data_IF_041811328593
#
_entry.id   IF_041811328593
#
_cell.length_a   1.000
_cell.length_b   1.000
_cell.length_c   1.000
_cell.angle_alpha   90.00
_cell.angle_beta   90.00
_cell.angle_gamma   90.00
#
_symmetry.space_group_name_H-M   'P 1'
#
loop_
_entity.id
_entity.type
_entity.pdbx_description
1 polymer ?
#
# COMPACT_ATOMS: atom_id res chain seq x y z
N UNK A 1 -56.36 29.12 32.54
CA UNK A 1 -57.00 28.62 32.38
C UNK A 1 -57.17 26.94 33.10
N UNK A 2 -57.89 26.45 33.91
CA UNK A 2 -57.50 25.15 34.31
C UNK A 2 -58.74 23.96 34.13
N UNK A 3 -57.95 22.80 33.64
CA UNK A 3 -58.45 21.50 34.19
C UNK A 3 -57.64 20.39 33.76
N UNK A 4 -57.47 18.97 34.36
CA UNK A 4 -57.39 18.23 34.13
C UNK A 4 -58.65 16.99 33.93
N UNK A 5 -58.88 16.15 33.21
CA UNK A 5 -59.82 15.65 32.97
C UNK A 5 -59.80 14.24 32.41
N UNK A 6 -59.50 13.39 33.38
CA UNK A 6 -60.19 11.74 33.13
C UNK A 6 -61.84 11.86 33.41
N UNK A 7 -62.29 10.62 33.57
CA UNK A 7 -62.08 9.36 33.38
C UNK A 7 -62.38 7.77 32.91
N UNK A 8 -62.12 6.73 32.66
CA UNK A 8 -63.67 5.20 32.54
C UNK A 8 -63.81 5.25 31.02
N UNK A 9 -63.92 3.90 30.76
CA UNK A 9 -64.34 2.25 31.10
C UNK A 9 -64.09 1.49 29.94
N UNK A 10 -64.13 -0.19 30.10
CA UNK A 10 -64.46 -1.27 31.02
C UNK A 10 -63.70 -2.43 30.27
N UNK A 11 -63.50 -2.78 31.43
CA UNK A 11 -64.47 -4.76 30.88
C UNK A 11 -64.49 -5.47 30.02
N UNK A 12 -64.16 -6.67 29.51
CA UNK A 12 -63.92 -8.29 30.50
C UNK A 12 -62.54 -7.92 29.89
N UNK A 13 -61.60 -9.52 30.23
CA UNK A 13 -61.44 -10.29 31.50
C UNK A 13 -61.63 -11.61 30.52
N UNK A 14 -61.45 -12.97 31.18
CA UNK A 14 -60.90 -13.42 32.78
C UNK A 14 -59.64 -14.52 32.97
N UNK A 15 -58.88 -14.62 33.72
CA UNK A 15 -58.01 -16.05 34.06
C UNK A 15 -57.69 -16.69 33.14
N UNK A 16 -56.01 -17.05 33.16
CA UNK A 16 -55.59 -17.50 34.92
C UNK A 16 -55.34 -19.15 35.29
N UNK A 17 -54.96 -20.20 35.50
CA UNK A 17 -54.24 -20.35 36.17
C UNK A 17 -53.19 -21.74 36.10
N UNK A 18 -51.67 -21.62 35.89
CA UNK A 18 -50.87 -22.55 36.79
C UNK A 18 -50.54 -24.11 36.12
N UNK A 19 -49.61 -25.38 36.55
CA UNK A 19 -48.51 -25.74 36.21
C UNK A 19 -48.38 -27.19 36.50
N UNK A 20 -46.88 -27.85 35.79
CA UNK A 20 -46.70 -28.70 35.96
C UNK A 20 -46.53 -30.09 36.28
N UNK A 21 -45.29 -30.87 35.97
CA UNK A 21 -44.85 -31.90 36.00
C UNK A 21 -43.24 -32.71 35.10
N UNK A 22 -42.04 -32.59 35.79
CA UNK A 22 -42.30 -33.67 36.35
C UNK A 22 -42.23 -34.78 35.02
N UNK A 23 -40.92 -35.97 34.77
CA UNK A 23 -39.63 -35.80 36.01
C UNK A 23 -38.46 -37.26 35.35
N UNK A 24 -37.82 -36.91 34.50
CA UNK A 24 -36.85 -38.22 34.35
C UNK A 24 -35.61 -37.52 33.81
N UNK A 25 -34.01 -38.10 33.45
CA UNK A 25 -33.73 -38.96 34.58
C UNK A 25 -32.67 -39.79 34.22
N UNK A 26 -31.12 -39.55 33.85
CA UNK A 26 -30.37 -39.83 33.11
C UNK A 26 -28.66 -39.35 33.32
N UNK A 27 -27.76 -40.44 33.52
CA UNK A 27 -26.58 -40.09 34.25
C UNK A 27 -25.35 -40.17 33.47
N UNK A 28 -24.15 -39.56 33.35
CA UNK A 28 -22.85 -40.22 32.96
C UNK A 28 -22.55 -40.29 31.48
N UNK A 29 -21.35 -40.53 30.71
CA UNK A 29 -21.28 -40.47 29.80
C UNK A 29 -19.50 -39.34 29.45
N UNK A 30 -18.72 -39.24 30.22
CA UNK A 30 -17.39 -38.98 29.60
C UNK A 30 -16.22 -39.99 28.53
N UNK A 31 -16.38 -39.69 27.64
CA UNK A 31 -15.35 -40.06 25.98
C UNK A 31 -14.71 -38.88 25.41
N UNK A 32 -13.11 -38.56 26.00
CA UNK A 32 -12.36 -37.98 25.40
C UNK A 32 -11.77 -38.97 24.32
N UNK A 33 -11.86 -37.89 23.16
CA UNK A 33 -11.02 -38.48 21.50
C UNK A 33 -10.42 -37.07 21.05
N UNK A 34 -9.29 -37.79 21.21
CA UNK A 34 -8.02 -37.51 20.12
C UNK A 34 -8.62 -37.69 18.91
N UNK A 35 -8.60 -37.05 17.36
CA UNK A 35 -8.34 -37.62 16.54
C UNK A 35 -7.01 -37.10 15.64
N UNK A 36 -6.31 -37.62 15.58
CA UNK A 36 -4.69 -37.80 15.32
C UNK A 36 -4.92 -37.63 13.63
N UNK A 37 -4.05 -36.72 12.68
CA UNK A 37 -4.27 -36.30 11.43
C UNK A 37 -4.22 -37.32 10.34
N UNK A 38 -5.17 -37.33 9.29
CA UNK A 38 -4.58 -37.66 7.60
C UNK A 38 -4.00 -37.44 6.82
N UNK A 39 -3.40 -38.01 6.50
CA UNK A 39 -2.13 -37.56 4.62
C UNK A 39 -3.35 -37.66 3.80
N UNK A 40 -2.92 -36.34 2.61
CA UNK A 40 -2.24 -35.70 1.59
C UNK A 40 -2.86 -36.42 0.65
N UNK A 41 -2.39 -35.73 -0.62
CA UNK A 41 -2.12 -36.50 -2.20
C UNK A 41 -4.03 -36.71 -2.61
N UNK A 42 -4.45 -35.90 -3.20
CA UNK A 42 -5.44 -36.21 -4.43
C UNK A 42 -5.13 -35.16 -5.43
N UNK A 43 -5.23 -36.05 -6.42
CA UNK A 43 -4.78 -35.19 -7.83
C UNK A 43 -6.00 -34.38 -8.15
N UNK A 44 -5.72 -32.81 -9.00
CA UNK A 44 -6.74 -32.81 -10.14
C UNK A 44 -5.98 -32.23 -11.25
N UNK A 45 -6.36 -32.82 -12.79
CA UNK A 45 -5.52 -32.56 -13.63
C UNK A 45 -6.73 -31.78 -14.07
N UNK A 46 -7.02 -30.70 -15.02
CA UNK A 46 -7.83 -29.71 -15.42
C UNK A 46 -7.42 -28.52 -15.90
N UNK A 47 -6.68 -28.52 -17.15
CA UNK A 47 -6.61 -27.23 -17.90
C UNK A 47 -7.36 -27.18 -18.30
N UNK A 48 -7.97 -25.97 -18.19
CA UNK A 48 -9.18 -24.60 -18.85
C UNK A 48 -8.20 -23.80 -19.71
N UNK A 49 -8.33 -23.74 -21.15
CA UNK A 49 -7.94 -22.52 -21.97
C UNK A 49 -9.39 -21.74 -22.19
N UNK A 50 -9.39 -20.31 -21.78
CA UNK A 50 -9.62 -19.15 -23.02
C UNK A 50 -9.89 -18.08 -22.65
N UNK A 51 -10.00 -17.62 -23.30
CA UNK A 51 -9.28 -16.38 -23.89
C UNK A 51 -10.04 -14.82 -23.36
N UNK A 52 -9.60 -13.46 -22.98
CA UNK A 52 -9.52 -12.26 -22.44
C UNK A 52 -10.72 -12.10 -23.21
N UNK A 53 -11.29 -10.97 -22.65
CA UNK A 53 -12.70 -10.37 -23.43
C UNK A 53 -14.02 -10.22 -22.64
N UNK A 54 -13.90 -9.58 -21.03
CA UNK A 54 -15.40 -9.19 -20.48
C UNK A 54 -15.54 -7.83 -19.85
N UNK A 55 -16.22 -6.89 -19.91
CA UNK A 55 -16.63 -5.92 -19.79
C UNK A 55 -17.50 -6.07 -18.70
N UNK A 56 -17.10 -5.06 -17.63
CA UNK A 56 -18.03 -4.65 -16.19
C UNK A 56 -19.49 -4.54 -17.19
N UNK A 57 -20.56 -4.91 -16.41
CA UNK A 57 -21.59 -4.32 -16.09
C UNK A 57 -21.84 -3.98 -14.95
N UNK A 58 -22.46 -3.44 -14.36
CA UNK A 58 -22.72 -2.68 -13.40
C UNK A 58 -24.61 -3.29 -12.77
N UNK A 59 -25.19 -3.62 -12.33
CA UNK A 59 -26.78 -4.33 -12.38
C UNK A 59 -27.43 -2.77 -11.51
N UNK A 60 -27.91 -2.40 -11.83
CA UNK A 60 -29.33 -1.42 -11.35
C UNK A 60 -29.78 -1.91 -9.33
N UNK A 61 -29.82 -0.93 -9.19
CA UNK A 61 -31.46 -1.04 -7.59
C UNK A 61 -31.45 0.08 -7.25
N UNK A 62 -32.83 0.76 -7.12
CA UNK A 62 -33.34 1.37 -6.07
C UNK A 62 -32.99 3.02 -6.40
N UNK A 63 -33.35 3.57 -7.34
CA UNK A 63 -33.56 5.16 -7.21
C UNK A 63 -34.30 6.05 -6.35
N UNK A 64 -33.92 7.09 -6.37
CA UNK A 64 -34.82 8.45 -5.51
C UNK A 64 -34.79 9.37 -6.44
N UNK A 65 -35.64 10.38 -5.96
CA UNK A 65 -35.90 11.65 -7.54
C UNK A 65 -35.24 12.87 -6.94
N UNK A 66 -34.83 13.22 -7.50
CA UNK A 66 -34.60 15.20 -7.69
C UNK A 66 -34.23 15.53 -9.15
N UNK A 67 -34.43 16.77 -9.69
CA UNK A 67 -33.74 17.73 -10.13
C UNK A 67 -33.42 17.55 -11.81
N UNK A 68 -34.00 17.63 -12.82
CA UNK A 68 -33.95 17.45 -14.04
C UNK A 68 -33.26 18.80 -14.57
N UNK A 69 -32.11 19.40 -14.93
CA UNK A 69 -31.75 20.62 -15.48
C UNK A 69 -31.15 20.27 -17.34
N UNK A 70 -32.13 20.19 -18.13
CA UNK A 70 -31.71 19.52 -19.58
C UNK A 70 -30.70 21.06 -20.58
N UNK A 71 -29.79 20.44 -21.08
CA UNK A 71 -29.14 21.25 -21.99
C UNK A 71 -29.33 20.07 -23.51
N UNK A 72 -29.53 21.35 -24.55
CA UNK A 72 -29.86 20.67 -25.28
C UNK A 72 -28.78 19.82 -26.78
N UNK A 73 -29.20 19.07 -27.87
CA UNK A 73 -28.16 17.96 -27.96
C UNK A 73 -28.09 18.93 -29.45
N UNK A 74 -26.57 18.48 -29.73
CA UNK A 74 -25.80 18.88 -30.51
C UNK A 74 -26.14 18.85 -32.42
N UNK A 75 -25.74 19.41 -33.15
CA UNK A 75 -26.83 18.90 -34.46
C UNK A 75 -25.57 18.16 -35.05
N UNK A 76 -26.32 17.21 -35.42
CA UNK A 76 -25.81 16.30 -36.92
C UNK A 76 -24.93 16.94 -37.35
N UNK A 77 -23.79 16.72 -37.89
CA UNK A 77 -22.64 16.60 -38.56
C UNK A 77 -23.31 15.25 -39.96
N UNK A 78 -23.04 15.84 -40.79
CA UNK A 78 -23.78 14.89 -42.52
C UNK A 78 -22.28 13.99 -42.48
N UNK A 79 -22.61 12.54 -43.16
CA UNK A 79 -21.81 11.45 -43.29
C UNK A 79 -21.53 11.73 -44.35
N UNK A 80 -19.87 12.63 -44.71
CA UNK A 80 -18.94 12.29 -46.03
C UNK A 80 -18.27 11.25 -45.85
N UNK A 81 -17.98 10.31 -47.67
CA UNK A 81 -17.67 9.37 -47.45
C UNK A 81 -15.66 9.90 -46.71
N UNK A 82 -15.28 8.86 -45.94
CA UNK A 82 -13.69 8.96 -45.60
C UNK A 82 -13.26 8.41 -46.99
N UNK A 83 -12.12 9.44 -46.58
CA UNK A 83 -10.72 8.67 -47.42
C UNK A 83 -10.43 7.69 -47.27
N UNK A 84 -9.65 6.67 -48.29
CA UNK A 84 -8.90 5.21 -48.25
C UNK A 84 -8.32 5.36 -47.16
N UNK A 85 -8.13 4.10 -46.28
CA UNK A 85 -6.74 4.23 -45.35
C UNK A 85 -5.50 4.29 -46.44
N UNK A 86 -3.95 4.87 -45.85
CA UNK A 86 -3.12 4.75 -46.72
C UNK A 86 -2.82 3.08 -46.98
N UNK A 87 -1.73 2.97 -47.61
CA UNK A 87 -1.45 1.55 -48.41
C UNK A 87 -0.65 1.05 -47.73
N UNK A 88 -0.65 -0.54 -47.05
CA UNK A 88 -0.01 -1.18 -46.23
C UNK A 88 1.49 -1.09 -46.36
N UNK A 89 2.82 -0.91 -46.50
CA UNK A 89 3.69 -1.66 -46.45
C UNK A 89 4.23 -2.97 -47.07
N UNK A 90 5.45 -3.12 -47.60
CA UNK A 90 5.51 -4.41 -48.72
C UNK A 90 5.75 -5.46 -47.49
N UNK A 91 5.46 -6.41 -48.16
CA UNK A 91 5.75 -7.82 -47.18
C UNK A 91 7.14 -8.01 -47.28
N UNK A 92 8.13 -7.70 -46.26
CA UNK A 92 9.36 -8.01 -45.97
C UNK A 92 10.27 -6.84 -45.76
N UNK A 93 9.56 -5.38 -45.55
CA UNK A 93 10.36 -4.67 -45.04
C UNK A 93 10.56 -4.80 -43.46
N UNK A 94 11.31 -4.66 -42.88
CA UNK A 94 12.18 -4.59 -41.53
C UNK A 94 11.33 -3.69 -40.83
N UNK A 95 10.65 -3.66 -39.51
CA UNK A 95 10.18 -3.10 -38.54
C UNK A 95 11.05 -1.61 -38.48
N UNK A 96 9.98 -0.45 -38.63
CA UNK A 96 10.79 0.88 -38.64
C UNK A 96 11.73 0.71 -37.58
N UNK A 97 13.01 0.96 -37.91
CA UNK A 97 14.01 1.01 -36.31
C UNK A 97 13.58 1.72 -35.71
N UNK A 98 13.48 1.81 -34.51
CA UNK A 98 12.92 2.40 -32.69
C UNK A 98 13.77 3.83 -32.58
N UNK A 99 13.10 4.95 -33.81
CA UNK A 99 13.69 6.14 -33.52
C UNK A 99 14.31 6.27 -32.43
N UNK A 100 15.52 6.47 -32.26
CA UNK A 100 16.74 6.38 -31.44
C UNK A 100 16.36 7.44 -30.23
N UNK A 101 16.28 6.72 -28.92
CA UNK A 101 15.31 7.54 -27.43
C UNK A 101 16.09 7.99 -27.06
N UNK A 102 16.45 9.67 -27.43
CA UNK A 102 17.03 10.52 -26.76
C UNK A 102 17.61 10.86 -25.54
N UNK A 103 18.75 10.33 -24.93
CA UNK A 103 19.36 10.37 -23.71
C UNK A 103 19.07 11.83 -23.46
N UNK A 104 18.47 12.37 -22.32
CA UNK A 104 18.60 13.23 -21.40
C UNK A 104 19.41 13.82 -21.03
N UNK A 105 19.71 15.15 -21.53
CA UNK A 105 20.76 16.08 -21.48
C UNK A 105 20.79 17.23 -20.25
N UNK A 106 19.45 16.97 -19.64
CA UNK A 106 19.99 18.21 -18.66
C UNK A 106 20.17 17.89 -17.16
N UNK A 107 20.62 18.54 -16.76
CA UNK A 107 22.35 18.42 -15.49
C UNK A 107 21.52 18.83 -14.14
N UNK A 108 20.28 19.43 -14.50
CA UNK A 108 19.52 20.15 -13.11
C UNK A 108 17.87 18.74 -13.07
N UNK A 109 17.67 18.92 -11.74
CA UNK A 109 16.14 18.69 -10.90
C UNK A 109 14.90 18.91 -11.75
N UNK A 110 15.28 19.86 -12.50
CA UNK A 110 14.13 20.62 -13.37
C UNK A 110 15.04 21.25 -14.29
N UNK A 111 14.25 21.40 -15.88
CA UNK A 111 14.43 22.02 -16.75
C UNK A 111 14.69 23.26 -16.58
N UNK A 112 15.76 24.06 -17.10
CA UNK A 112 15.63 25.33 -17.33
C UNK A 112 14.60 26.32 -17.76
N UNK A 113 13.50 26.22 -18.87
CA UNK A 113 12.45 26.47 -19.64
C UNK A 113 11.40 25.99 -18.79
N UNK A 114 11.22 24.78 -18.01
CA UNK A 114 9.97 25.15 -17.26
C UNK A 114 10.15 25.78 -15.46
N UNK A 115 11.56 25.67 -14.78
CA UNK A 115 12.01 26.75 -14.23
C UNK A 115 11.06 27.75 -14.31
N UNK A 116 11.87 28.32 -15.55
CA UNK A 116 11.77 30.01 -15.80
C UNK A 116 10.28 30.43 -16.21
N UNK A 117 9.52 29.00 -16.83
CA UNK A 117 7.76 29.18 -17.09
C UNK A 117 7.15 28.93 -15.38
N UNK A 118 7.56 28.24 -14.55
CA UNK A 118 7.08 28.36 -12.89
C UNK A 118 7.46 29.69 -12.66
N UNK A 119 8.35 29.94 -12.11
CA UNK A 119 8.77 31.31 -11.67
C UNK A 119 7.89 32.62 -12.29
N UNK A 120 7.93 32.91 -13.28
CA UNK A 120 7.47 33.91 -13.99
C UNK A 120 5.35 33.55 -14.13
N UNK A 121 4.59 32.36 -13.49
CA UNK A 121 3.80 32.08 -13.56
C UNK A 121 3.46 31.91 -11.99
N UNK A 122 4.45 32.01 -10.67
CA UNK A 122 4.33 32.28 -9.40
C UNK A 122 3.78 30.51 -9.35
N UNK A 123 4.15 29.65 -10.05
CA UNK A 123 3.45 28.30 -10.00
C UNK A 123 4.58 27.18 -9.01
N UNK A 124 5.32 27.72 -8.33
CA UNK A 124 6.30 27.37 -7.27
C UNK A 124 5.73 26.71 -6.02
N UNK A 125 5.95 26.05 -5.43
CA UNK A 125 5.44 25.32 -4.37
C UNK A 125 6.21 25.80 -3.07
N UNK A 126 5.49 25.57 -2.10
CA UNK A 126 6.16 26.46 -0.79
C UNK A 126 6.91 25.45 -0.43
N UNK A 127 6.90 23.71 -0.82
CA UNK A 127 8.48 23.48 -0.21
C UNK A 127 9.55 23.64 -1.48
N UNK A 128 9.70 24.15 -2.39
CA UNK A 128 10.45 24.59 -3.09
C UNK A 128 11.00 25.98 -3.13
N UNK A 129 9.92 26.62 -2.53
CA UNK A 129 10.23 28.40 -2.11
C UNK A 129 11.21 28.39 -0.66
N UNK A 130 10.46 27.60 0.13
CA UNK A 130 11.04 27.18 1.86
C UNK A 130 12.96 26.58 1.34
N UNK A 131 13.47 26.32 0.36
CA UNK A 131 14.60 26.14 -0.20
C UNK A 131 15.26 26.94 -0.78
N UNK A 132 14.40 28.17 -0.94
CA UNK A 132 15.21 29.26 -1.99
C UNK A 132 15.50 30.17 -0.56
N UNK A 133 14.62 30.59 0.29
CA UNK A 133 14.56 31.93 1.14
C UNK A 133 16.09 31.31 1.81
N UNK A 134 15.49 29.74 2.39
CA UNK A 134 16.89 29.38 2.88
C UNK A 134 18.41 29.34 3.15
N UNK A 135 18.08 29.37 1.12
CA UNK A 135 19.84 29.52 0.66
C UNK A 135 19.66 30.68 0.42
N UNK A 136 19.46 31.65 0.55
CA UNK A 136 19.90 33.28 0.67
C UNK A 136 20.38 33.42 2.26
N UNK A 137 19.75 32.62 3.09
CA UNK A 137 20.43 32.81 4.62
C UNK A 137 21.74 31.98 4.52
N UNK A 138 21.75 30.81 3.64
CA UNK A 138 22.96 30.16 4.10
C UNK A 138 24.08 30.38 3.16
N UNK A 139 23.30 30.98 1.56
CA UNK A 139 24.81 31.67 0.94
C UNK A 139 25.26 32.76 1.27
N UNK A 140 24.68 33.26 2.29
CA UNK A 140 25.51 34.30 3.28
C UNK A 140 26.49 33.98 3.87
N UNK A 141 26.26 32.78 4.35
CA UNK A 141 27.21 31.86 5.29
C UNK A 141 28.32 31.37 4.63
N UNK A 142 27.85 30.37 4.14
CA UNK A 142 28.88 29.21 3.18
C UNK A 142 29.25 29.84 1.48
N UNK A 143 30.31 30.84 1.42
CA UNK A 143 30.87 31.40 0.18
C UNK A 143 32.08 29.94 -0.69
N UNK A 144 32.56 29.36 0.51
CA UNK A 144 33.01 28.36 -0.08
C UNK A 144 33.06 26.75 -0.39
N UNK A 145 31.79 26.42 -0.57
CA UNK A 145 31.65 25.01 -0.85
C UNK A 145 31.31 24.77 -2.09
N UNK A 146 31.97 23.62 -3.21
CA UNK A 146 30.93 23.45 -4.39
C UNK A 146 30.13 22.40 -4.24
N UNK A 147 28.75 22.39 -4.15
CA UNK A 147 27.34 21.70 -3.82
C UNK A 147 26.31 21.89 -4.78
N UNK A 148 26.43 20.58 -5.39
CA UNK A 148 24.92 21.17 -6.66
C UNK A 148 23.45 21.63 -5.83
N UNK A 149 23.50 22.58 -6.74
CA UNK A 149 22.52 23.75 -5.78
C UNK A 149 21.24 23.00 -5.96
N UNK A 150 20.06 22.94 -4.72
CA UNK A 150 19.15 22.21 -4.41
C UNK A 150 17.80 22.84 -5.90
N UNK A 151 17.93 22.86 -6.85
CA UNK A 151 16.78 23.37 -8.00
C UNK A 151 15.49 22.71 -7.44
N UNK A 152 14.61 24.00 -7.97
CA UNK A 152 13.09 22.74 -7.81
C UNK A 152 13.04 21.73 -8.49
N UNK A 153 11.89 21.10 -8.78
CA UNK A 153 11.76 19.33 -9.26
C UNK A 153 10.54 19.56 -10.29
N UNK A 154 10.31 19.00 -11.28
CA UNK A 154 9.48 19.23 -12.53
C UNK A 154 8.10 19.01 -11.99
N UNK A 155 6.93 19.67 -11.94
CA UNK A 155 5.70 19.34 -11.88
C UNK A 155 5.06 18.10 -13.05
N UNK A 156 4.24 17.41 -12.59
CA UNK A 156 3.72 15.93 -13.54
C UNK A 156 2.91 17.16 -14.54
N UNK A 157 3.47 17.39 -15.96
CA UNK A 157 2.76 17.66 -17.36
C UNK A 157 2.51 16.46 -18.02
N UNK A 158 1.27 16.31 -17.79
CA UNK A 158 0.05 15.29 -18.63
C UNK A 158 0.64 15.57 -20.34
N UNK A 159 1.38 14.53 -20.72
CA UNK A 159 1.46 14.94 -22.19
C UNK A 159 0.50 15.00 -23.08
N UNK A 160 -0.16 16.21 -24.09
CA UNK A 160 -0.92 16.62 -24.60
C UNK A 160 -0.88 15.64 -26.21
N UNK A 161 -2.36 14.89 -26.30
CA UNK A 161 -2.82 14.66 -27.73
C UNK A 161 -1.80 15.36 -28.78
N UNK A 162 -0.82 14.99 -29.68
CA UNK A 162 -0.34 15.31 -30.83
C UNK A 162 0.76 16.23 -30.34
N UNK A 163 1.32 16.43 -28.85
CA UNK A 163 2.38 17.36 -28.60
C UNK A 163 3.60 16.13 -29.20
N UNK A 164 4.55 16.99 -29.86
CA UNK A 164 6.36 16.16 -30.27
C UNK A 164 7.07 16.37 -28.75
N UNK A 165 7.56 15.06 -29.11
CA UNK A 165 8.54 13.90 -27.90
C UNK A 165 9.31 15.65 -27.76
N UNK A 166 9.68 15.80 -26.04
CA UNK A 166 10.48 16.70 -25.66
C UNK A 166 11.98 17.04 -26.18
N UNK A 167 12.53 17.81 -26.00
CA UNK A 167 14.21 17.67 -26.38
C UNK A 167 15.10 17.43 -25.94
N UNK A 168 16.12 16.50 -25.77
CA UNK A 168 17.31 15.95 -24.33
C UNK A 168 17.35 17.02 -23.44
N UNK A 169 17.64 18.21 -23.55
CA UNK A 169 17.87 19.80 -22.50
C UNK A 169 16.29 19.42 -21.61
N UNK A 170 15.44 18.69 -22.22
CA UNK A 170 14.44 18.85 -21.20
C UNK A 170 14.12 17.36 -20.91
N UNK A 171 14.83 16.34 -21.00
CA UNK A 171 14.67 14.88 -20.11
C UNK A 171 16.33 15.20 -19.37
N UNK A 172 15.83 14.41 -17.81
CA UNK A 172 16.88 14.23 -17.18
C UNK A 172 17.39 12.49 -17.35
N UNK A 173 18.65 12.57 -17.25
CA UNK A 173 19.17 10.88 -17.33
C UNK A 173 19.28 10.19 -16.28
N UNK A 174 19.18 9.31 -16.40
CA UNK A 174 18.84 8.63 -14.92
C UNK A 174 19.94 8.68 -13.89
N UNK A 175 21.29 9.16 -13.71
CA UNK A 175 21.58 9.91 -12.48
C UNK A 175 21.55 11.00 -11.98
N UNK A 176 21.30 12.17 -12.90
CA UNK A 176 19.70 13.11 -12.31
C UNK A 176 18.61 12.58 -11.94
N UNK A 177 17.99 12.12 -12.32
CA UNK A 177 16.65 11.23 -12.10
C UNK A 177 17.25 10.71 -10.24
N UNK A 178 17.90 9.89 -9.73
CA UNK A 178 18.15 9.37 -9.01
C UNK A 178 18.65 10.49 -7.82
N UNK A 179 19.22 11.38 -8.05
CA UNK A 179 19.89 12.66 -7.72
C UNK A 179 18.48 13.56 -7.19
N UNK A 180 17.59 13.25 -8.02
CA UNK A 180 16.08 14.05 -7.55
C UNK A 180 14.97 13.19 -6.74
N UNK A 181 15.13 11.94 -6.63
CA UNK A 181 14.57 11.13 -6.11
C UNK A 181 15.44 10.85 -4.63
N UNK A 182 16.38 11.24 -4.62
CA UNK A 182 17.13 11.18 -3.15
C UNK A 182 16.82 12.81 -2.18
N UNK A 183 16.57 13.79 -3.27
CA UNK A 183 15.87 14.97 -2.70
C UNK A 183 14.73 15.03 -2.20
N UNK A 184 13.73 14.78 -2.99
CA UNK A 184 12.48 13.96 -2.60
C UNK A 184 11.77 13.08 -1.19
N UNK A 185 12.94 12.11 -1.42
CA UNK A 185 12.96 11.37 0.45
C UNK A 185 13.45 12.36 1.31
N UNK A 186 14.53 13.16 0.91
CA UNK A 186 14.61 14.66 2.32
C UNK A 186 13.79 15.50 2.79
N UNK A 187 13.23 15.71 1.43
CA UNK A 187 11.75 16.20 1.65
C UNK A 187 10.80 15.64 2.36
N UNK A 188 10.59 14.41 2.36
CA UNK A 188 9.85 13.38 3.35
C UNK A 188 10.68 12.97 4.52
N UNK A 189 11.51 12.84 4.70
CA UNK A 189 12.10 13.10 6.52
C UNK A 189 11.47 14.29 7.19
N UNK A 190 11.63 15.47 6.61
CA UNK A 190 11.46 16.72 7.46
C UNK A 190 9.89 15.94 8.02
N UNK A 191 9.76 16.91 9.33
CA UNK A 191 8.46 17.14 10.41
C UNK A 191 7.51 17.48 9.17
N UNK A 192 6.79 16.81 8.85
CA UNK A 192 5.26 17.19 8.23
C UNK A 192 4.10 18.87 9.02
N UNK A 193 4.19 19.89 8.86
CA UNK A 193 3.23 20.88 9.79
C UNK A 193 1.36 20.42 9.40
N UNK A 194 1.37 19.32 9.32
CA UNK A 194 -0.02 18.91 9.24
C UNK A 194 -0.74 17.40 8.66
N UNK A 195 -2.21 17.39 9.68
CA UNK A 195 -2.72 16.04 9.25
C UNK A 195 -3.06 15.22 7.62
N UNK A 196 -2.79 16.48 6.64
CA UNK A 196 -3.26 16.41 4.86
C UNK A 196 -1.60 15.97 4.95
N UNK A 197 -0.59 16.19 5.53
CA UNK A 197 0.86 15.66 4.73
C UNK A 197 0.78 15.94 3.24
N UNK A 198 1.03 17.86 3.42
CA UNK A 198 1.31 18.10 2.05
C UNK A 198 2.69 17.73 1.28
N UNK A 199 3.60 17.07 2.16
CA UNK A 199 5.06 16.68 1.36
C UNK A 199 4.98 15.44 0.34
N UNK A 200 3.85 14.33 1.14
CA UNK A 200 3.51 13.22 0.59
C UNK A 200 2.63 13.53 -0.91
N UNK A 201 2.08 14.46 -1.14
CA UNK A 201 1.32 14.61 -1.74
C UNK A 201 2.17 15.48 -3.08
N UNK A 202 2.84 16.59 -2.90
CA UNK A 202 4.21 16.56 -3.63
C UNK A 202 5.05 15.87 -4.40
N UNK A 203 5.64 15.11 -3.06
CA UNK A 203 6.47 14.31 -3.08
C UNK A 203 5.84 12.54 -4.84
N UNK A 204 4.43 12.53 -4.19
CA UNK A 204 4.03 11.81 -5.45
C UNK A 204 4.24 12.37 -6.78
N UNK A 205 3.48 13.78 -6.45
CA UNK A 205 3.19 14.62 -7.83
C UNK A 205 5.22 14.49 -8.76
N UNK A 206 6.01 14.83 -7.92
CA UNK A 206 7.48 15.17 -8.72
C UNK A 206 7.97 13.74 -8.87
N UNK A 207 7.62 12.25 -7.92
CA UNK A 207 7.70 10.77 -8.70
C UNK A 207 6.80 10.08 -9.94
N UNK A 208 6.25 11.17 -10.37
CA UNK A 208 4.97 10.87 -11.58
C UNK A 208 5.94 11.33 -12.25
N UNK A 209 6.60 13.17 -12.10
CA UNK A 209 7.46 13.54 -13.47
C UNK A 209 8.62 12.88 -13.44
N UNK A 210 9.57 12.19 -12.69
CA UNK A 210 10.41 11.28 -12.56
C UNK A 210 10.22 9.74 -13.30
N UNK A 211 9.33 9.22 -13.27
CA UNK A 211 9.22 8.27 -13.73
C UNK A 211 8.26 8.60 -15.52
N UNK A 212 8.11 9.95 -15.64
CA UNK A 212 7.53 9.88 -17.26
C UNK A 212 9.27 10.05 -18.12
N UNK A 213 9.60 10.91 -17.68
CA UNK A 213 10.93 11.67 -17.80
C UNK A 213 11.95 10.41 -18.48
N UNK A 214 11.94 9.17 -17.63
CA UNK A 214 12.15 7.58 -17.69
C UNK A 214 11.71 7.41 -19.39
N UNK A 215 10.62 6.83 -18.78
CA UNK A 215 9.11 6.65 -19.99
C UNK A 215 9.51 7.39 -21.39
N UNK A 216 9.96 8.53 -21.20
CA UNK A 216 9.87 9.82 -22.62
C UNK A 216 11.46 9.21 -23.07
N UNK A 217 12.45 8.66 -22.43
CA UNK A 217 13.61 8.75 -22.87
C UNK A 217 14.07 7.09 -23.10
N UNK A 218 13.04 5.91 -23.32
CA UNK A 218 12.47 4.81 -23.70
C UNK A 218 12.84 3.59 -22.78
N UNK A 219 13.69 4.04 -21.62
CA UNK A 219 13.32 3.38 -20.03
C UNK A 219 14.82 2.46 -20.34
N UNK A 220 14.92 1.05 -20.46
CA UNK A 220 15.79 0.28 -19.97
C UNK A 220 16.06 0.43 -21.37
N UNK A 221 16.06 0.17 -22.77
CA UNK A 221 16.25 0.12 -24.04
C UNK A 221 17.93 1.30 -24.23
N UNK A 222 17.57 2.67 -23.70
CA UNK A 222 18.56 3.92 -23.79
C UNK A 222 19.16 3.52 -22.59
N UNK A 223 18.10 3.90 -20.96
CA UNK A 223 19.08 3.36 -20.06
C UNK A 223 20.26 2.97 -19.85
N UNK A 224 19.78 1.68 -20.36
CA UNK A 224 20.50 0.63 -19.67
C UNK A 224 19.92 -0.29 -18.74
N UNK A 225 19.79 -1.62 -18.47
CA UNK A 225 18.90 -2.14 -17.25
C UNK A 225 18.90 -1.28 -16.36
N UNK A 226 20.61 -1.69 -15.60
CA UNK A 226 20.52 -1.72 -14.22
C UNK A 226 20.01 -0.38 -13.66
N UNK A 227 20.26 0.88 -14.59
CA UNK A 227 20.41 2.31 -14.14
C UNK A 227 18.48 2.38 -14.68
N UNK A 228 17.86 1.73 -15.00
CA UNK A 228 16.47 2.28 -15.25
C UNK A 228 15.94 1.28 -14.08
N UNK A 229 16.32 0.72 -13.24
CA UNK A 229 16.03 -0.10 -12.73
C UNK A 229 15.91 0.83 -11.14
N UNK A 230 17.32 1.09 -10.96
CA UNK A 230 17.44 1.65 -9.94
C UNK A 230 16.35 3.07 -9.60
N UNK A 231 16.02 3.43 -11.03
CA UNK A 231 15.52 4.76 -10.65
C UNK A 231 13.73 4.82 -10.30
N UNK A 232 13.48 3.49 -10.87
CA UNK A 232 12.10 2.97 -10.85
C UNK A 232 11.93 2.31 -8.89
N UNK A 233 13.19 1.77 -9.01
CA UNK A 233 13.22 0.95 -7.84
C UNK A 233 13.03 2.14 -6.38
N UNK A 234 14.16 3.10 -6.83
CA UNK A 234 14.01 4.23 -5.55
C UNK A 234 12.64 5.32 -5.85
N UNK A 235 11.93 5.31 -6.97
CA UNK A 235 10.68 5.87 -7.20
C UNK A 235 9.70 5.35 -6.49
N UNK A 236 9.68 3.97 -6.66
CA UNK A 236 8.39 2.89 -5.49
C UNK A 236 8.81 3.00 -3.97
N UNK A 237 9.93 3.04 -3.71
CA UNK A 237 10.08 3.24 -2.04
C UNK A 237 10.36 4.18 -2.00
N UNK A 238 10.49 5.41 -2.75
CA UNK A 238 9.74 6.95 -1.71
C UNK A 238 8.21 6.81 -2.20
N UNK A 239 7.24 6.29 -2.90
CA UNK A 239 6.20 6.53 -3.16
C UNK A 239 5.44 5.56 -1.75
N UNK A 240 6.16 4.41 -1.92
CA UNK A 240 6.43 3.86 -0.23
C UNK A 240 6.15 4.46 1.20
N UNK A 241 6.99 5.40 1.01
CA UNK A 241 7.59 6.16 2.13
C UNK A 241 6.71 7.06 2.36
N UNK A 242 6.09 7.96 1.26
CA UNK A 242 5.05 9.07 1.15
C UNK A 242 3.74 8.59 1.64
N UNK A 243 3.23 7.34 1.26
CA UNK A 243 2.06 6.35 1.37
C UNK A 243 2.20 5.96 2.97
N UNK A 244 3.58 5.43 3.52
CA UNK A 244 3.01 5.10 4.94
C UNK A 244 2.71 6.39 5.83
N UNK A 245 3.17 7.66 5.36
CA UNK A 245 2.67 9.06 6.09
C UNK A 245 1.37 9.01 5.96
N UNK A 246 0.29 9.01 4.66
CA UNK A 246 -1.08 9.42 4.75
C UNK A 246 -2.02 8.48 5.06
N UNK A 247 -2.44 8.03 6.55
CA UNK A 247 -3.07 6.78 7.00
C UNK A 247 -4.32 7.49 7.36
N UNK A 248 -5.32 6.34 7.52
CA UNK A 248 -5.10 4.89 7.59
C UNK A 248 -5.37 4.27 5.98
N UNK A 249 -5.87 5.04 4.68
CA UNK A 249 -6.47 5.06 3.71
C UNK A 249 -5.67 5.79 2.28
N UNK A 250 -4.48 4.96 1.57
CA UNK A 250 -3.92 5.71 0.49
C UNK A 250 -4.87 6.33 0.00
N UNK A 251 -5.03 7.52 -0.83
CA UNK A 251 -5.89 8.40 -1.89
C UNK A 251 -5.67 7.72 -3.34
N UNK A 252 -6.67 7.47 -3.41
CA UNK A 252 -6.96 6.97 -5.23
C UNK A 252 -5.59 6.98 -5.85
N UNK A 253 -5.55 8.38 -6.55
CA UNK A 253 -4.04 8.52 -7.20
C UNK A 253 -2.82 8.00 -6.61
N UNK A 254 -2.55 7.92 -5.52
CA UNK A 254 -1.52 7.51 -4.99
C UNK A 254 -1.27 5.68 -4.85
N UNK A 255 -2.50 5.29 -4.69
CA UNK A 255 -2.82 3.78 -5.22
C UNK A 255 -2.51 3.28 -6.51
N UNK A 256 -2.90 4.58 -7.62
CA UNK A 256 -2.97 3.97 -8.58
C UNK A 256 -1.53 4.12 -9.34
N UNK A 257 -0.72 5.20 -9.03
CA UNK A 257 0.83 5.66 -9.01
C UNK A 257 1.42 4.42 -8.00
N UNK A 258 1.13 3.73 -7.25
CA UNK A 258 1.98 2.89 -6.45
C UNK A 258 1.62 1.44 -7.59
N UNK A 259 0.45 1.39 -8.19
CA UNK A 259 0.28 -0.11 -9.04
C UNK A 259 0.87 0.21 -10.57
N UNK A 260 0.80 1.69 -11.15
CA UNK A 260 1.49 2.11 -12.11
C UNK A 260 2.85 1.39 -12.14
N UNK A 261 3.94 1.72 -10.86
CA UNK A 261 5.07 1.81 -10.45
C UNK A 261 5.58 0.38 -10.53
N UNK A 262 4.73 -0.38 -9.30
CA UNK A 262 5.11 -1.72 -9.58
C UNK A 262 4.73 -2.59 -10.63
N UNK A 263 3.82 -2.19 -11.28
CA UNK A 263 3.71 -2.86 -12.80
C UNK A 263 4.82 -2.22 -14.21
N UNK A 264 6.08 -0.76 -14.29
CA UNK A 264 6.90 -0.63 -14.83
C UNK A 264 8.25 -1.45 -14.18
N UNK A 265 7.98 -1.04 -13.35
CA UNK A 265 9.46 -2.03 -12.82
C UNK A 265 9.55 -3.64 -12.85
N UNK A 266 8.23 -4.74 -12.61
CA UNK A 266 8.03 -5.70 -12.78
C UNK A 266 8.26 -6.05 -14.49
N UNK A 267 8.03 -4.91 -15.60
CA UNK A 267 8.47 -4.89 -17.06
C UNK A 267 9.71 -4.64 -17.08
N UNK A 268 11.23 -3.82 -16.72
CA UNK A 268 11.93 -3.39 -16.60
C UNK A 268 12.75 -4.68 -15.99
N UNK A 269 12.37 -5.51 -15.20
CA UNK A 269 12.93 -6.54 -14.74
C UNK A 269 12.92 -7.78 -16.13
N UNK A 270 11.47 -7.87 -16.69
CA UNK A 270 11.32 -8.93 -17.74
C UNK A 270 12.37 -8.52 -18.71
N UNK A 271 12.10 -7.51 -19.35
CA UNK A 271 12.60 -6.66 -20.14
C UNK A 271 14.48 -7.25 -20.33
N UNK A 272 14.56 -7.45 -18.95
CA UNK A 272 16.53 -7.75 -19.01
C UNK A 272 16.54 -9.29 -19.45
N UNK A 273 15.57 -9.98 -19.26
CA UNK A 273 15.45 -11.61 -19.75
C UNK A 273 15.58 -12.01 -21.44
N UNK A 274 16.17 -11.21 -22.18
CA UNK A 274 16.23 -11.52 -23.59
C UNK A 274 16.40 -12.55 -24.56
N UNK A 275 16.06 -13.44 -24.53
CA UNK A 275 15.95 -14.63 -25.58
C UNK A 275 18.12 -15.16 -25.92
N UNK A 276 18.11 -15.74 -24.54
CA UNK A 276 19.45 -16.32 -24.34
C UNK A 276 19.20 -18.08 -23.82
N UNK A 277 18.95 -18.96 -25.11
CA UNK A 277 18.77 -20.44 -24.04
C UNK A 277 20.11 -21.22 -24.16
N UNK A 278 21.18 -20.33 -23.16
CA UNK A 278 22.32 -20.86 -22.63
C UNK A 278 22.41 -20.25 -21.37
N UNK A 279 23.65 -21.01 -20.58
CA UNK A 279 24.08 -20.20 -19.32
C UNK A 279 24.14 -18.66 -19.44
N UNK A 280 23.71 -17.89 -18.93
CA UNK A 280 24.52 -16.64 -18.89
C UNK A 280 25.26 -16.37 -17.64
N UNK A 281 26.35 -16.67 -17.93
CA UNK A 281 27.79 -16.49 -16.33
C UNK A 281 27.47 -15.14 -15.95
N UNK A 282 26.80 -14.25 -16.23
CA UNK A 282 26.88 -13.25 -16.23
C UNK A 282 26.57 -12.67 -14.79
N UNK A 283 26.65 -11.37 -14.01
CA UNK A 283 25.89 -10.92 -13.12
C UNK A 283 24.57 -10.59 -13.26
N UNK A 284 24.00 -10.66 -12.48
CA UNK A 284 22.29 -10.35 -12.32
C UNK A 284 22.15 -8.81 -12.30
N UNK A 285 22.00 -8.22 -13.44
CA UNK A 285 21.69 -6.88 -14.06
C UNK A 285 20.50 -6.23 -12.87
N UNK A 286 19.89 -6.82 -11.95
CA UNK A 286 18.30 -6.37 -10.80
C UNK A 286 19.18 -7.90 -9.41
N UNK A 287 20.20 -6.79 -8.72
CA UNK A 287 20.37 -7.70 -7.28
C UNK A 287 19.17 -7.44 -6.89
N UNK A 288 18.34 -6.87 -6.18
CA UNK A 288 17.49 -5.94 -6.06
C UNK A 288 16.00 -6.85 -6.17
N UNK A 289 16.09 -7.59 -7.44
CA UNK A 289 14.41 -7.72 -7.62
C UNK A 289 14.32 -8.37 -6.72
N UNK A 290 14.65 -9.68 -6.14
CA UNK A 290 13.82 -10.37 -5.35
C UNK A 290 13.29 -9.14 -3.83
N UNK A 291 13.74 -8.52 -3.38
CA UNK A 291 13.05 -7.46 -2.34
C UNK A 291 12.07 -6.80 -3.08
N UNK A 292 11.87 -6.66 -4.60
CA UNK A 292 10.73 -5.77 -4.62
C UNK A 292 9.71 -6.29 -5.17
N UNK A 293 10.16 -7.73 -5.57
CA UNK A 293 8.90 -8.77 -5.66
C UNK A 293 8.51 -9.35 -4.65
N UNK A 294 9.04 -9.06 -3.35
CA UNK A 294 8.50 -9.31 -1.61
C UNK A 294 7.82 -8.06 -1.40
N UNK A 295 8.14 -6.56 -1.73
CA UNK A 295 7.66 -5.21 -1.68
C UNK A 295 5.78 -6.03 -2.97
N UNK A 296 5.92 -6.04 -3.53
CA UNK A 296 4.63 -6.22 -4.66
C UNK A 296 3.88 -7.07 -3.73
N UNK A 297 3.91 -8.16 -3.12
CA UNK A 297 3.39 -9.18 -2.48
C UNK A 297 2.84 -8.52 -1.10
N UNK A 298 3.61 -7.95 -0.38
CA UNK A 298 3.83 -7.22 0.96
C UNK A 298 2.27 -6.02 0.83
N UNK A 299 2.39 -4.93 -0.44
CA UNK A 299 1.22 -4.12 -0.65
C UNK A 299 0.08 -4.89 -1.45
N UNK A 300 0.38 -6.19 -1.74
CA UNK A 300 -1.13 -6.72 -1.95
C UNK A 300 -1.76 -7.82 -1.45
N UNK A 301 -0.98 -8.04 -0.22
CA UNK A 301 -1.78 -9.54 0.01
C UNK A 301 -3.36 -10.09 0.37
N UNK A 302 -3.12 -10.86 0.42
CA UNK A 302 -4.23 -11.90 -0.10
C UNK A 302 -5.47 -11.63 -1.40
N UNK A 303 -4.33 -11.03 -2.50
CA UNK A 303 -4.71 -11.05 -3.73
C UNK A 303 -3.92 -12.59 -4.17
N UNK A 304 -5.49 -13.47 -4.69
CA UNK A 304 -4.72 -14.87 -5.36
C UNK A 304 -3.63 -14.35 -6.13
N UNK A 305 -3.87 -13.27 -7.23
CA UNK A 305 -2.92 -12.72 -8.37
C UNK A 305 -2.03 -12.59 -8.29
N UNK A 306 -1.88 -12.23 -6.93
CA UNK A 306 -0.21 -10.88 -6.66
C UNK A 306 0.61 -12.46 -6.36
N UNK A 307 0.03 -13.03 -5.47
CA UNK A 307 0.69 -14.77 -4.96
C UNK A 307 0.67 -15.32 -5.98
N UNK A 308 0.17 -15.96 -7.29
CA UNK A 308 0.19 -16.63 -8.04
C UNK A 308 1.44 -15.92 -8.99
N UNK A 309 1.98 -15.22 -9.59
CA UNK A 309 2.43 -14.16 -10.17
C UNK A 309 3.85 -13.99 -9.35
N UNK A 310 3.78 -14.28 -8.06
CA UNK A 310 5.25 -14.49 -7.27
C UNK A 310 5.81 -15.96 -7.04
N UNK A 311 4.79 -17.15 -7.18
CA UNK A 311 4.65 -18.22 -7.45
C UNK A 311 5.58 -18.58 -8.85
N UNK A 312 5.40 -18.27 -9.60
CA UNK A 312 5.77 -18.12 -10.98
C UNK A 312 6.89 -17.20 -11.27
N UNK A 313 7.87 -16.91 -10.47
CA UNK A 313 8.99 -16.41 -10.78
C UNK A 313 10.33 -17.67 -10.72
N UNK A 314 11.08 -17.07 -11.74
CA UNK A 314 12.25 -18.48 -11.00
C UNK A 314 12.77 -18.80 -9.66
N UNK A 315 13.72 -20.12 -9.60
CA UNK A 315 13.21 -20.80 -8.53
C UNK A 315 14.33 -19.62 -7.49
N UNK A 316 15.57 -19.54 -7.94
CA UNK A 316 16.52 -18.40 -7.35
C UNK A 316 15.55 -17.38 -6.80
N UNK A 317 15.08 -16.74 -7.46
CA UNK A 317 13.76 -15.44 -7.07
C UNK A 317 13.24 -15.54 -5.79
N UNK A 318 12.03 -17.00 -6.15
CA UNK A 318 11.66 -17.67 -4.91
C UNK A 318 12.51 -17.73 -3.31
N UNK A 319 13.61 -18.56 -3.63
CA UNK A 319 14.05 -19.12 -2.39
C UNK A 319 15.08 -18.01 -1.75
N UNK A 320 14.86 -16.51 -2.37
CA UNK A 320 15.40 -15.35 -1.38
C UNK A 320 14.89 -15.01 -0.56
N UNK A 321 15.48 -14.86 0.64
CA UNK A 321 15.05 -14.59 2.22
C UNK A 321 13.55 -13.37 2.21
N UNK A 322 13.74 -12.22 1.61
CA UNK A 322 12.77 -11.61 1.56
C UNK A 322 11.76 -12.03 0.68
N UNK A 323 11.66 -12.90 0.02
CA UNK A 323 10.48 -13.67 -0.77
C UNK A 323 9.53 -14.48 -0.43
N UNK A 324 10.79 -15.31 0.49
CA UNK A 324 10.16 -16.69 1.59
C UNK A 324 9.73 -15.28 2.65
N UNK A 325 10.14 -14.15 3.06
CA UNK A 325 9.40 -13.78 4.23
C UNK A 325 7.83 -12.94 3.71
N UNK A 326 7.62 -12.37 2.94
CA UNK A 326 6.02 -11.89 2.11
C UNK A 326 5.05 -13.22 2.03
N UNK A 327 5.88 -14.47 1.49
CA UNK A 327 4.62 -15.46 1.22
C UNK A 327 4.67 -16.11 2.81
N UNK A 328 5.78 -16.13 3.80
CA UNK A 328 4.98 -16.25 5.23
C UNK A 328 3.84 -15.20 5.48
N UNK A 329 4.45 -13.89 5.68
CA UNK A 329 3.16 -13.20 5.93
C UNK A 329 1.79 -13.15 4.68
N UNK A 330 2.13 -13.54 3.78
CA UNK A 330 0.52 -12.99 2.96
C UNK A 330 -0.37 -14.97 3.32
N UNK A 331 0.87 -15.70 3.70
CA UNK A 331 0.05 -17.39 4.27
C UNK A 331 -0.47 -16.93 5.69
N UNK A 332 -0.20 -16.23 6.35
CA UNK A 332 -0.58 -15.91 7.75
C UNK A 332 -1.83 -15.22 7.67
N UNK A 333 -1.77 -14.25 6.79
CA UNK A 333 -2.73 -13.40 6.56
C UNK A 333 -4.20 -13.61 6.29
N UNK A 334 -3.91 -14.73 4.90
CA UNK A 334 -4.81 -15.33 4.55
C UNK A 334 -5.72 -16.70 5.49
N UNK A 335 -4.56 -17.42 6.06
CA UNK A 335 -4.91 -18.18 7.25
C UNK A 335 -5.74 -17.51 8.21
N UNK A 336 -5.32 -16.06 8.36
CA UNK A 336 -6.50 -15.56 9.53
C UNK A 336 -5.58 -15.96 10.88
N UNK A 337 -4.09 -16.18 10.96
CA UNK A 337 -3.38 -16.26 12.28
C UNK A 337 -2.74 -15.04 12.65
N UNK A 338 -3.78 -14.52 12.97
CA UNK A 338 -3.06 -12.93 13.95
C UNK A 338 -2.18 -13.05 14.74
N UNK A 339 -1.99 -14.02 15.56
CA UNK A 339 -0.42 -14.26 15.99
C UNK A 339 0.84 -14.17 15.37
N UNK A 340 0.57 -15.27 14.61
CA UNK A 340 1.79 -15.49 13.52
C UNK A 340 1.91 -14.54 12.47
N UNK A 341 0.96 -13.44 12.24
CA UNK A 341 0.59 -12.69 11.43
C UNK A 341 1.84 -11.56 12.26
N UNK A 342 1.61 -11.15 13.38
CA UNK A 342 1.86 -9.65 13.71
C UNK A 342 3.22 -9.94 13.93
N UNK A 343 3.37 -11.37 14.61
CA UNK A 343 5.09 -11.55 14.88
C UNK A 343 5.93 -11.73 13.52
N UNK A 344 5.44 -11.82 12.46
CA UNK A 344 5.76 -11.82 11.07
C UNK A 344 6.17 -10.65 10.90
N UNK A 345 4.95 -9.54 10.98
CA UNK A 345 5.10 -8.28 10.96
C UNK A 345 5.81 -7.33 11.15
N UNK A 346 6.28 -7.76 12.87
CA UNK A 346 7.27 -7.33 13.87
C UNK A 346 8.44 -7.50 12.79
N UNK A 347 8.99 -8.81 12.94
CA UNK A 347 10.74 -8.80 12.11
C UNK A 347 10.66 -8.37 10.80
N UNK A 348 9.92 -7.47 9.99
CA UNK A 348 9.40 -6.74 8.87
C UNK A 348 11.02 -5.69 9.01
N UNK A 349 11.78 -5.51 7.78
CA UNK A 349 12.26 -4.79 7.52
C UNK A 349 11.91 -3.17 7.54
N UNK A 350 11.83 -1.68 7.60
CA UNK A 350 11.24 -0.75 7.55
C UNK A 350 10.45 -0.43 6.00
N UNK A 351 11.31 -0.42 5.04
CA UNK A 351 10.18 -0.38 3.94
C UNK A 351 9.22 -1.78 3.22
N UNK A 352 9.39 -2.57 3.55
CA UNK A 352 8.57 -4.06 3.73
C UNK A 352 7.30 -3.21 4.41
N UNK A 353 7.59 -2.99 5.73
CA UNK A 353 6.68 -2.69 6.41
C UNK A 353 5.43 -1.22 5.85
N UNK A 354 6.51 -0.43 5.50
CA UNK A 354 5.81 0.70 4.66
C UNK A 354 4.64 0.16 3.66
N UNK A 355 4.73 -1.19 2.86
CA UNK A 355 3.96 -1.53 1.84
C UNK A 355 3.12 -2.50 2.60
N UNK A 356 3.15 -2.73 3.76
CA UNK A 356 2.38 -3.76 3.99
C UNK A 356 1.43 -3.24 5.53
N UNK A 357 1.61 -1.53 5.67
CA UNK A 357 0.98 -1.41 6.44
C UNK A 357 -0.32 -0.78 6.47
N UNK A 358 -0.97 -0.46 4.97
CA UNK A 358 -2.18 -0.45 4.99
C UNK A 358 -3.45 -1.58 4.74
N UNK A 359 -2.75 -3.21 5.48
CA UNK A 359 -3.58 -4.41 5.49
C UNK A 359 -2.97 -4.44 7.16
N UNK A 360 -2.55 -3.70 8.03
CA UNK A 360 -2.80 -3.67 9.70
C UNK A 360 -4.22 -3.26 10.20
N UNK A 361 -4.58 -2.52 10.22
CA UNK A 361 -5.87 -1.67 11.06
C UNK A 361 -6.97 -2.91 9.94
N UNK A 362 -7.28 -3.34 9.13
CA UNK A 362 -7.82 -4.25 8.47
C UNK A 362 -8.03 -5.64 9.06
N UNK A 363 -6.29 -5.83 9.36
CA UNK A 363 -6.40 -7.19 10.01
C UNK A 363 -6.42 -7.33 11.42
N UNK A 364 -6.43 -6.21 12.19
CA UNK A 364 -6.53 -5.89 13.79
C UNK A 364 -8.29 -6.06 13.83
N UNK A 365 -8.90 -5.23 12.88
CA UNK A 365 -10.57 -5.74 13.16
C UNK A 365 -10.64 -7.01 13.07
N UNK A 366 -10.30 -7.52 11.99
CA UNK A 366 -10.51 -9.19 11.57
C UNK A 366 -9.82 -9.88 12.99
N UNK A 367 -8.88 -9.39 13.35
CA UNK A 367 -8.60 -10.61 14.34
C UNK A 367 -9.79 -9.87 15.89
N UNK A 368 -9.93 -8.68 15.96
CA UNK A 368 -10.94 -8.51 17.24
C UNK A 368 -12.18 -9.31 16.85
N UNK A 369 -12.87 -9.27 15.68
CA UNK A 369 -13.64 -10.14 14.98
C UNK A 369 -14.22 -11.62 15.04
N UNK A 370 -12.30 -12.03 15.41
CA UNK A 370 -12.09 -13.41 15.72
C UNK A 370 -12.54 -13.65 17.54
N UNK A 371 -12.08 -12.65 18.03
CA UNK A 371 -11.94 -12.97 19.25
C UNK A 371 -13.01 -12.65 20.06
N UNK A 372 -14.30 -11.27 19.92
CA UNK A 372 -15.35 -11.50 19.74
C UNK A 372 -16.58 -12.94 19.93
N UNK A 373 -16.25 -13.40 18.49
CA UNK A 373 -16.75 -14.90 18.28
C UNK A 373 -16.25 -15.69 19.32
N UNK A 374 -15.22 -15.93 20.24
CA UNK A 374 -14.42 -16.47 20.45
C UNK A 374 -14.77 -16.71 21.87
N UNK A 375 -15.01 -15.63 22.51
CA UNK A 375 -14.90 -14.84 24.04
C UNK A 375 -16.32 -14.56 24.10
N UNK A 376 -16.91 -14.61 23.01
CA UNK A 376 -18.39 -13.50 23.57
C UNK A 376 -19.44 -14.41 24.16
N UNK A 377 -19.39 -14.36 25.77
CA UNK A 377 -20.52 -14.74 26.63
C UNK A 377 -21.64 -14.33 26.79
N UNK A 378 -22.34 -14.47 27.18
CA UNK A 378 -23.87 -13.58 27.93
C UNK A 378 -23.59 -13.13 29.10
N UNK A 379 -22.51 -12.91 29.74
CA UNK A 379 -21.97 -12.54 30.79
C UNK A 379 -20.77 -11.67 30.44
N UNK A 380 -20.13 -11.11 29.54
CA UNK A 380 -19.31 -10.75 29.25
C UNK A 380 -18.06 -11.64 29.18
N UNK A 381 -16.89 -11.80 28.55
CA UNK A 381 -15.60 -12.26 29.18
C UNK A 381 -14.60 -11.32 28.81
N UNK A 382 -13.34 -11.13 30.53
CA UNK A 382 -12.97 -9.89 30.59
C UNK A 382 -11.46 -10.88 29.54
N UNK A 383 -10.71 -9.74 28.88
CA UNK A 383 -9.17 -9.79 28.81
C UNK A 383 -8.45 -9.10 28.59
N UNK A 384 -7.43 -9.16 29.27
CA UNK A 384 -6.45 -7.99 29.62
C UNK A 384 -6.03 -6.89 28.12
N UNK A 385 -5.97 -5.72 28.21
CA UNK A 385 -5.42 -4.59 27.35
C UNK A 385 -3.94 -4.89 26.81
N UNK A 386 -3.33 -5.37 27.61
CA UNK A 386 -2.07 -5.42 27.71
C UNK A 386 -1.36 -7.31 26.81
N UNK A 387 -2.28 -7.76 27.25
CA UNK A 387 -2.42 -8.96 26.42
C UNK A 387 -2.87 -8.68 25.04
N UNK A 388 -3.80 -7.84 24.43
CA UNK A 388 -4.61 -7.42 23.49
C UNK A 388 -3.12 -6.92 22.74
N UNK A 389 -2.78 -5.96 23.21
CA UNK A 389 -1.91 -4.83 22.38
C UNK A 389 -0.86 -6.02 22.19
N UNK A 390 -0.04 -6.46 23.19
CA UNK A 390 1.06 -7.91 22.65
C UNK A 390 0.81 -8.55 21.33
N UNK A 391 -0.63 -9.22 21.61
CA UNK A 391 -1.11 -9.94 20.00
C UNK A 391 -1.80 -9.34 18.68
N UNK A 392 -1.81 -8.26 18.70
CA UNK A 392 -1.98 -7.43 17.60
C UNK A 392 -1.24 -6.42 17.44
N UNK A 393 -0.05 -6.52 18.17
CA UNK A 393 0.94 -5.26 17.75
C UNK A 393 0.59 -4.01 18.02
N UNK A 394 -0.04 -3.71 18.84
CA UNK A 394 -0.40 -1.63 19.15
C UNK A 394 0.55 -1.86 20.04
N UNK A 395 1.02 -0.32 19.85
CA UNK A 395 2.09 0.71 20.38
C UNK A 395 1.90 0.64 21.47
N UNK A 396 0.69 0.66 22.14
CA UNK A 396 0.63 0.31 23.62
C UNK A 396 -0.70 -0.48 24.18
N UNK A 397 -1.31 -0.25 25.07
CA UNK A 397 -2.84 -0.78 25.76
C UNK A 397 -3.74 -0.18 25.23
N UNK A 398 -3.41 1.54 25.35
CA UNK A 398 -4.94 2.63 25.29
C UNK A 398 -4.79 2.45 23.99
N UNK A 399 -4.09 2.51 22.70
CA UNK A 399 -4.78 2.36 21.32
C UNK A 399 -5.84 1.15 21.12
N UNK A 400 -5.46 -0.37 22.22
CA UNK A 400 -6.27 -1.06 22.28
C UNK A 400 -7.47 -0.75 22.75
N UNK A 401 -7.44 0.31 23.90
CA UNK A 401 -8.84 0.76 24.55
C UNK A 401 -9.16 1.54 23.44
N UNK A 402 -8.62 2.28 22.52
CA UNK A 402 -9.62 3.31 21.43
C UNK A 402 -10.04 2.36 20.29
N UNK A 403 -9.42 1.45 20.04
CA UNK A 403 -9.89 0.01 19.27
C UNK A 403 -11.38 -0.85 19.28
N UNK A 404 -11.08 -1.46 20.84
CA UNK A 404 -11.93 -1.80 21.39
C UNK A 404 -13.31 -0.61 21.25
N UNK A 405 -13.19 -0.42 21.80
CA UNK A 405 -14.45 1.37 22.03
C UNK A 405 -14.95 1.44 20.41
N UNK A 406 -14.18 1.94 19.38
CA UNK A 406 -14.41 1.73 18.17
C UNK A 406 -15.16 0.75 17.77
N UNK A 407 -15.18 -0.31 18.44
CA UNK A 407 -15.76 -2.33 17.62
C UNK A 407 -16.93 -1.86 18.73
N UNK A 408 -17.19 -1.47 19.28
CA UNK A 408 -18.32 -1.65 20.47
C UNK A 408 -17.84 -2.23 21.86
N UNK A 409 -16.91 -2.62 21.70
CA UNK A 409 -16.20 -3.59 22.83
C UNK A 409 -16.23 -2.65 24.34
N UNK A 410 -16.89 -2.73 25.22
CA UNK A 410 -16.32 -1.68 26.75
C UNK A 410 -15.18 -2.20 27.30
N UNK A 411 -14.77 -1.47 27.65
CA UNK A 411 -13.40 -1.31 28.94
C UNK A 411 -13.72 -0.94 29.70
N UNK A 412 -13.28 -1.76 30.71
CA UNK A 412 -13.09 -1.41 32.48
C UNK A 412 -11.95 -1.45 32.85
N UNK A 413 -11.60 -0.24 33.44
CA UNK A 413 -10.49 -0.19 34.24
C UNK A 413 -10.56 -0.83 35.64
N UNK A 414 -8.74 -1.66 35.15
CA UNK A 414 -8.90 -1.92 37.14
C UNK A 414 -8.45 -0.81 38.26
N UNK A 415 -9.49 -1.49 39.41
CA UNK A 415 -9.24 -0.79 40.42
C UNK A 415 -7.94 -1.47 41.37
N UNK A 416 -7.44 -0.60 42.24
CA UNK A 416 -6.40 -0.85 43.19
C UNK A 416 -5.20 -1.43 42.38
N UNK A 417 -4.73 -0.65 41.12
CA UNK A 417 -3.98 -1.61 40.73
C UNK A 417 -3.62 -2.41 39.47
N UNK A 418 -4.72 -2.59 39.33
CA UNK A 418 -5.16 -4.12 38.34
C UNK A 418 -5.37 -3.56 36.71
N UNK A 419 -4.81 -4.32 36.02
CA UNK A 419 -4.71 -4.52 34.15
C UNK A 419 -6.16 -3.88 33.76
N UNK A 420 -6.20 -2.78 33.02
CA UNK A 420 -7.21 -2.76 32.28
C UNK A 420 -8.12 -3.56 31.15
N UNK A 421 -9.09 -3.55 31.20
CA UNK A 421 -9.62 -4.91 30.26
C UNK A 421 -10.69 -4.53 29.12
N UNK A 422 -10.33 -5.26 28.42
CA UNK A 422 -12.02 -5.28 26.91
C UNK A 422 -12.67 -6.50 27.81
N UNK A 423 -13.64 -6.44 27.63
CA UNK A 423 -14.94 -7.16 27.90
C UNK A 423 -15.87 -8.01 26.48
N UNK A 424 -15.61 -8.92 26.05
CA UNK A 424 -15.84 -9.66 25.56
C UNK A 424 -17.81 -10.40 25.10
N UNK A 425 -18.57 -9.38 24.94
CA UNK A 425 -20.01 -9.88 24.97
C UNK A 425 -20.55 -10.11 23.89
N UNK A 426 -21.55 -11.38 24.28
CA UNK A 426 -22.20 -11.94 22.75
C UNK A 426 -23.06 -11.17 22.03
N UNK A 427 -22.31 -10.18 21.15
CA UNK A 427 -23.28 -9.63 20.18
C UNK A 427 -22.77 -8.10 20.04
N UNK A 428 -21.86 -7.96 20.89
CA UNK A 428 -21.90 -6.71 21.58
C UNK A 428 -20.23 -6.14 20.61
N UNK A 429 -19.78 -6.41 19.24
CA UNK A 429 -18.68 -6.32 18.32
C UNK A 429 -19.40 -5.55 17.51
N UNK A 430 -19.49 -4.46 17.06
CA UNK A 430 -19.56 -3.90 15.84
C UNK A 430 -18.17 -3.70 14.81
N UNK A 431 -18.60 -4.18 13.46
CA UNK A 431 -17.86 -4.01 12.66
C UNK A 431 -17.35 -3.02 11.88
N UNK A 432 -18.16 -1.81 12.39
CA UNK A 432 -18.37 -0.35 11.36
C UNK A 432 -17.10 0.09 12.12
N UNK A 433 -16.99 1.20 11.17
CA UNK A 433 -16.00 2.43 10.69
C UNK A 433 -14.40 1.94 10.24
N UNK A 434 -13.80 2.61 9.58
CA UNK A 434 -12.64 2.61 9.32
C UNK A 434 -11.89 2.47 10.80
N UNK A 435 -10.34 1.38 10.48
CA UNK A 435 -9.61 1.35 11.48
C UNK A 435 -9.04 2.92 11.79
N UNK A 436 -8.80 3.33 13.46
CA UNK A 436 -8.12 4.24 13.37
C UNK A 436 -6.46 4.78 12.50
N UNK A 437 -5.90 5.91 12.66
CA UNK A 437 -5.16 6.40 11.94
C UNK A 437 -4.12 5.86 13.11
N UNK A 438 -3.67 4.57 13.27
CA UNK A 438 -2.62 4.69 14.38
C UNK A 438 -1.24 4.75 13.66
N UNK A 439 -0.74 4.89 15.00
CA UNK A 439 1.17 5.16 14.76
C UNK A 439 1.76 4.57 14.13
N UNK A 440 1.53 3.22 14.15
CA UNK A 440 2.21 1.82 14.22
C UNK A 440 3.48 2.18 14.47
N UNK A 441 3.99 2.75 15.31
CA UNK A 441 5.59 3.44 15.83
C UNK A 441 5.93 1.51 16.02
N UNK A 442 5.70 0.38 16.40
CA UNK A 442 6.08 -0.77 16.53
C UNK A 442 6.30 -1.64 15.26
N UNK A 443 5.50 -1.53 14.48
CA UNK A 443 5.09 -1.98 13.20
C UNK A 443 6.22 -1.66 11.74
N UNK A 444 6.19 -0.33 12.06
CA UNK A 444 6.72 0.71 10.86
C UNK A 444 7.41 1.81 11.48
N UNK A 445 7.11 2.92 12.11
CA UNK A 445 8.11 4.04 12.75
C UNK A 445 9.52 3.78 13.28
N UNK A 446 9.68 3.01 14.66
CA UNK A 446 11.07 2.46 15.34
C UNK A 446 12.04 1.87 14.06
N UNK A 447 11.82 1.27 14.02
CA UNK A 447 12.67 0.28 12.35
C UNK A 447 13.29 1.55 11.76
N UNK A 448 12.69 2.68 11.08
CA UNK A 448 13.87 3.51 10.67
C UNK A 448 15.08 3.73 11.61
N UNK A 449 15.06 2.77 12.79
CA UNK A 449 16.25 3.59 13.38
C UNK A 449 16.95 4.50 13.63
N UNK A 450 16.63 5.47 13.71
CA UNK A 450 17.49 6.86 13.69
C UNK A 450 17.78 6.92 12.20
N UNK A 451 17.74 6.54 11.45
CA UNK A 451 18.21 6.74 9.87
C UNK A 451 17.63 7.71 8.66
N UNK A 452 17.84 8.24 7.97
CA UNK A 452 16.97 8.98 6.95
C UNK A 452 16.37 8.22 5.96
N UNK A 453 15.50 8.43 5.46
CA UNK A 453 14.64 7.78 4.41
C UNK A 453 15.34 7.72 3.27
N UNK A 454 16.06 9.11 3.05
CA UNK A 454 17.47 8.34 1.76
C UNK A 454 18.51 7.25 2.31
N UNK A 455 18.92 7.17 3.27
CA UNK A 455 19.90 6.17 3.59
C UNK A 455 19.31 4.60 3.63
N UNK A 456 18.05 4.69 4.09
CA UNK A 456 17.21 3.32 3.95
C UNK A 456 16.48 2.99 2.63
N UNK A 457 16.50 3.42 2.06
CA UNK A 457 15.60 3.72 0.41
C UNK A 457 17.34 3.11 -0.68
N UNK A 458 18.25 4.12 -0.36
CA UNK A 458 19.62 4.13 -1.48
C UNK A 458 20.79 2.79 -0.64
N UNK A 459 20.36 2.15 0.74
CA UNK A 459 21.50 1.63 0.69
C UNK A 459 21.03 0.14 -0.21
N UNK A 460 22.03 -0.38 -0.07
CA UNK A 460 22.33 -1.92 -1.11
C UNK A 460 21.73 -2.55 0.18
N UNK A 461 21.30 -3.69 -0.08
CA UNK A 461 20.82 -5.31 0.41
C UNK A 461 21.50 -5.46 1.24
N UNK A 462 21.79 -5.47 2.62
CA UNK A 462 23.28 -5.68 3.33
C UNK A 462 23.23 -7.48 3.12
N UNK A 463 24.53 -8.04 2.65
CA UNK A 463 24.78 -9.35 2.98
C UNK A 463 23.67 -9.77 4.10
N UNK A 464 23.14 -10.57 3.51
CA UNK A 464 22.59 -11.16 5.10
C UNK A 464 23.21 -12.97 5.46
N UNK A 465 24.44 -12.31 6.00
CA UNK A 465 25.48 -13.29 6.80
C UNK A 465 25.11 -13.85 7.67
N UNK A 466 24.65 -15.20 7.73
CA UNK A 466 23.72 -15.94 9.26
C UNK A 466 23.81 -15.74 10.22
N UNK A 467 23.62 -14.60 11.11
CA UNK A 467 23.91 -14.39 12.07
C UNK A 467 22.42 -14.98 13.02
N UNK A 468 22.49 -15.68 13.69
CA UNK A 468 21.57 -16.63 14.00
C UNK A 468 21.66 -15.76 15.76
N UNK A 469 20.41 -14.88 15.48
CA UNK A 469 19.75 -13.69 16.23
C UNK A 469 19.42 -14.60 17.60
N UNK A 470 20.47 -14.72 18.85
CA UNK A 470 20.10 -15.84 20.18
C UNK A 470 18.83 -15.35 20.63
N UNK A 471 18.36 -15.79 20.94
CA UNK A 471 16.26 -16.01 21.88
C UNK A 471 16.91 -15.49 23.10
N UNK A 472 17.16 -14.05 23.33
CA UNK A 472 17.37 -13.29 24.36
C UNK A 472 16.48 -14.16 25.43
N UNK A 473 16.18 -14.95 26.49
CA UNK A 473 15.45 -15.69 27.31
C UNK A 473 14.24 -14.40 28.26
N UNK A 474 13.17 -14.64 27.84
CA UNK A 474 12.62 -13.83 28.74
C UNK A 474 12.22 -13.56 30.49
N UNK A 475 12.40 -12.57 30.86
CA UNK A 475 12.26 -12.53 32.40
C UNK A 475 11.06 -13.23 32.64
N UNK A 476 11.19 -13.81 33.77
CA UNK A 476 10.45 -14.91 34.38
C UNK A 476 9.49 -14.08 35.55
#
# INVERSE_FOLDING_TARGET
>A
MVHCGAPARCIVGRRVETPARCLVGGRAGTTTRRLVGLRRDALWEGGWRLRPGALWEAGESGGSRAGAVGWAPLPRVADGPFPPPPPSPPPGAPPPCPMDAPLGTCPDMCPASERARRERQGRLHPLEVLQEERREQEREQERERDGPDPLPVPEYCRPGAGSGRPPPCQLRPPAVLLRTVRHLLHLLDRPDPGPRAPAAAFVGDRLRAVRLDLALQGGAAAAGPAAAAAVLEASLSALLCAAARLRPDHPRLLRDQLHESFGSLRRCYGDGHGHGDGDGDGPDPHPRQPSFQALFLLYNLGSPEARQQVLQLPQSTRRHPAVRRALAVDAAFCEGNSARLFRLLGALPFLPSCAVQRHVGPARRRALARLARALGTPRGQAYPLARLARLLALDGPEEGRELCRLHGLPVVDGRDGGEAVAVFSRGGFTADGPPPPAPCALLVGSKLRGRTLSQVVMAEEPDEEEGEAEAAPAPT
#
